data_IF_796716140531
#
_entry.id   IF_796716140531
#
_cell.length_a   1.000
_cell.length_b   1.000
_cell.length_c   1.000
_cell.angle_alpha   90.00
_cell.angle_beta   90.00
_cell.angle_gamma   90.00
#
_symmetry.space_group_name_H-M   'P 1'
#
loop_
_entity.id
_entity.type
_entity.pdbx_description
1 polymer ?
#
# COMPACT_ATOMS: atom_id res chain seq x y z
N UNK A 1 -6.10 21.40 -46.31
CA UNK A 1 -5.33 20.72 -45.64
C UNK A 1 -4.78 21.66 -44.40
N UNK A 2 -4.79 23.32 -44.31
CA UNK A 2 -4.44 23.72 -43.26
C UNK A 2 -5.30 24.31 -41.75
N UNK A 3 -6.89 23.65 -42.23
CA UNK A 3 -7.73 23.98 -41.28
C UNK A 3 -7.26 22.34 -40.54
N UNK A 4 -6.97 21.43 -40.63
CA UNK A 4 -7.25 19.95 -40.14
C UNK A 4 -5.51 20.06 -39.09
N UNK A 5 -4.68 21.18 -39.36
CA UNK A 5 -3.35 21.19 -38.88
C UNK A 5 -3.47 22.16 -37.55
N UNK A 6 -4.17 23.61 -37.99
CA UNK A 6 -4.50 24.16 -36.49
C UNK A 6 -5.30 23.32 -35.66
N UNK A 7 -6.57 22.60 -35.91
CA UNK A 7 -6.91 21.77 -34.94
C UNK A 7 -6.05 20.93 -34.02
N UNK A 8 -5.31 20.29 -35.04
CA UNK A 8 -4.47 19.37 -34.30
C UNK A 8 -3.46 20.03 -32.94
N UNK A 9 -2.68 21.34 -33.29
CA UNK A 9 -2.08 22.24 -32.61
C UNK A 9 -2.92 22.10 -31.19
N UNK A 10 -4.40 22.99 -31.47
CA UNK A 10 -4.96 22.91 -30.54
C UNK A 10 -5.22 21.89 -29.62
N UNK A 11 -5.28 20.92 -30.31
CA UNK A 11 -5.63 20.04 -29.34
C UNK A 11 -4.64 19.60 -28.76
N UNK A 12 -3.24 19.63 -29.36
CA UNK A 12 -1.63 19.28 -28.60
C UNK A 12 -1.83 20.43 -26.96
N UNK A 13 -2.00 21.61 -27.54
CA UNK A 13 -1.68 22.23 -26.43
C UNK A 13 -2.55 22.26 -25.33
N UNK A 14 -4.05 22.08 -25.60
CA UNK A 14 -5.00 21.92 -24.50
C UNK A 14 -3.95 20.55 -23.98
N UNK A 15 -4.16 19.05 -24.35
CA UNK A 15 -3.28 18.51 -23.79
C UNK A 15 -1.98 18.70 -23.02
N UNK A 16 -1.18 19.28 -23.24
CA UNK A 16 -0.16 19.59 -22.69
C UNK A 16 -0.52 20.63 -21.69
N UNK A 17 -1.42 21.62 -21.42
CA UNK A 17 -1.62 22.39 -20.04
C UNK A 17 -2.62 21.47 -19.28
N UNK A 18 -3.34 20.49 -19.55
CA UNK A 18 -4.46 19.78 -19.14
C UNK A 18 -2.91 18.59 -18.42
N UNK A 19 -1.81 18.47 -18.81
CA UNK A 19 -1.03 17.48 -18.14
C UNK A 19 0.16 18.50 -17.47
N UNK A 20 0.34 19.72 -17.66
CA UNK A 20 1.04 20.42 -16.35
C UNK A 20 0.49 20.83 -15.44
N UNK A 21 -0.74 21.22 -15.78
CA UNK A 21 -1.48 21.65 -14.47
C UNK A 21 -1.61 20.37 -13.29
N UNK A 22 -1.91 19.32 -13.83
CA UNK A 22 -2.03 18.08 -12.98
C UNK A 22 -0.91 17.79 -12.36
N UNK A 23 0.48 18.06 -13.06
CA UNK A 23 1.56 17.51 -12.64
C UNK A 23 2.71 18.93 -11.88
N UNK A 24 1.95 20.15 -11.69
CA UNK A 24 1.45 21.17 -10.40
C UNK A 24 0.74 20.91 -9.73
N UNK A 25 -0.39 20.52 -9.47
CA UNK A 25 -1.19 20.36 -8.58
C UNK A 25 -0.99 19.13 -7.48
N UNK A 26 -0.62 18.19 -7.85
CA UNK A 26 0.20 17.04 -7.50
C UNK A 26 1.49 16.11 -7.60
N UNK A 27 2.43 17.29 -7.00
CA UNK A 27 3.57 16.77 -6.91
C UNK A 27 3.85 15.18 -6.19
N UNK A 28 5.00 14.65 -6.69
CA UNK A 28 5.05 13.26 -6.57
C UNK A 28 5.80 13.28 -5.23
N UNK A 29 5.35 12.07 -3.86
CA UNK A 29 5.77 12.73 -2.78
C UNK A 29 7.68 12.17 -2.71
N UNK A 30 8.44 12.89 -1.78
CA UNK A 30 9.94 13.30 -1.64
C UNK A 30 9.92 11.73 -2.00
N UNK A 31 11.41 11.28 -2.93
CA UNK A 31 12.12 10.10 -2.24
C UNK A 31 12.79 9.50 -1.10
N UNK A 32 13.23 10.85 -0.64
CA UNK A 32 13.72 10.64 0.70
C UNK A 32 12.87 10.15 1.91
N UNK A 33 11.46 11.23 1.61
CA UNK A 33 10.48 10.32 2.64
C UNK A 33 10.01 9.24 2.51
N UNK A 34 10.19 8.57 1.20
CA UNK A 34 9.77 7.35 0.81
C UNK A 34 10.65 5.94 1.70
N UNK A 35 12.36 6.64 1.80
CA UNK A 35 13.12 5.73 1.96
C UNK A 35 13.11 5.51 3.63
N UNK A 36 12.22 6.48 4.10
CA UNK A 36 11.64 6.29 5.64
C UNK A 36 11.32 5.42 6.12
N UNK A 37 9.63 4.84 5.43
CA UNK A 37 9.07 4.01 5.07
C UNK A 37 9.98 2.76 6.16
N UNK A 38 9.79 2.39 6.59
CA UNK A 38 9.87 0.74 7.08
C UNK A 38 8.79 0.08 7.98
N UNK A 39 9.02 -1.34 8.27
CA UNK A 39 7.89 -2.20 9.16
C UNK A 39 8.96 -2.78 10.23
N UNK A 40 7.95 -2.81 11.71
CA UNK A 40 8.67 -3.25 12.90
C UNK A 40 7.62 -4.73 12.96
N UNK A 41 7.77 -5.31 13.07
CA UNK A 41 6.75 -6.92 13.49
C UNK A 41 7.14 -7.36 14.80
N UNK A 42 6.19 -7.59 16.09
CA UNK A 42 6.48 -8.03 17.17
C UNK A 42 5.43 -9.20 17.31
N UNK A 43 6.35 -10.51 16.95
CA UNK A 43 5.14 -11.70 17.66
C UNK A 43 4.49 -11.92 18.99
N UNK A 44 3.65 -11.65 18.70
CA UNK A 44 2.66 -12.20 19.89
C UNK A 44 2.75 -13.44 20.32
N UNK A 45 2.86 -14.26 19.60
CA UNK A 45 2.85 -15.95 19.80
C UNK A 45 1.37 -16.50 19.50
N UNK A 46 0.73 -17.14 19.87
CA UNK A 46 0.05 -18.40 19.00
C UNK A 46 -1.33 -17.86 20.03
N UNK A 47 -2.32 -17.65 19.07
CA UNK A 47 -3.86 -17.11 20.22
C UNK A 47 -4.76 -18.68 20.66
N UNK A 48 -4.48 -18.31 22.10
CA UNK A 48 -5.29 -20.02 22.59
C UNK A 48 -6.30 -20.62 21.65
N UNK A 49 -7.22 -19.79 21.41
CA UNK A 49 -8.73 -20.11 21.12
C UNK A 49 -8.84 -20.35 19.42
N UNK A 50 -7.92 -19.80 18.83
CA UNK A 50 -7.92 -19.87 17.07
C UNK A 50 -6.75 -20.58 17.03
N UNK A 51 -5.67 -21.03 17.40
CA UNK A 51 -4.77 -21.62 17.12
C UNK A 51 -3.60 -21.23 16.24
N UNK A 52 -4.13 -19.58 15.75
CA UNK A 52 -2.67 -18.95 14.72
C UNK A 52 -1.71 -18.16 15.75
N UNK A 53 -1.10 -18.07 14.72
CA UNK A 53 -0.02 -16.87 15.06
C UNK A 53 -0.44 -15.45 15.17
N UNK A 54 -0.15 -14.79 16.14
CA UNK A 54 -0.44 -13.17 16.02
C UNK A 54 0.84 -12.25 16.05
N UNK A 55 0.73 -11.17 15.39
CA UNK A 55 2.00 -10.23 14.94
C UNK A 55 1.48 -9.11 15.23
N UNK A 56 2.12 -7.79 15.95
CA UNK A 56 1.45 -6.80 15.69
C UNK A 56 2.29 -5.96 14.93
N UNK A 57 1.81 -4.96 14.02
CA UNK A 57 2.95 -4.55 12.91
C UNK A 57 2.39 -2.88 13.66
N UNK A 58 3.96 -2.23 13.06
CA UNK A 58 4.26 -1.04 13.27
C UNK A 58 4.74 -0.51 12.26
N UNK A 59 4.79 0.35 11.61
CA UNK A 59 5.04 1.55 10.59
C UNK A 59 5.92 1.88 10.82
N UNK A 60 6.97 2.21 11.08
CA UNK A 60 8.19 2.97 11.13
C UNK A 60 8.55 3.98 9.97
N UNK A 61 8.10 5.53 10.31
CA UNK A 61 8.37 6.83 9.73
C UNK A 61 9.12 7.49 10.27
N UNK A 62 10.65 8.40 9.64
CA UNK A 62 11.44 9.04 10.52
C UNK A 62 12.02 8.31 11.75
N UNK A 63 12.51 7.28 12.13
CA UNK A 63 12.49 6.48 13.25
C UNK A 63 11.45 6.36 14.44
N UNK A 64 10.21 6.60 14.31
CA UNK A 64 9.51 6.53 15.29
C UNK A 64 8.17 5.42 14.90
N UNK A 65 7.97 4.72 15.77
CA UNK A 65 7.41 3.93 15.33
C UNK A 65 6.11 3.87 15.97
N UNK A 66 4.98 3.76 14.42
CA UNK A 66 3.24 4.15 14.64
C UNK A 66 2.97 2.59 14.49
N UNK A 67 1.87 2.30 15.90
CA UNK A 67 1.31 0.66 15.87
C UNK A 67 0.02 1.16 14.92
N UNK A 68 0.13 0.09 13.93
CA UNK A 68 -0.92 0.12 12.80
C UNK A 68 -2.08 -0.96 12.99
N UNK A 69 -1.79 -2.36 13.76
CA UNK A 69 -2.90 -3.37 14.24
C UNK A 69 -2.22 -4.48 14.36
N UNK A 70 -2.88 -5.54 14.81
CA UNK A 70 -2.22 -7.19 15.39
C UNK A 70 -3.27 -7.85 14.10
N UNK A 71 -2.19 -8.67 13.23
CA UNK A 71 -2.84 -9.60 12.04
C UNK A 71 -2.36 -10.90 12.78
N UNK A 72 -3.18 -11.62 11.90
CA UNK A 72 -3.01 -13.17 12.38
C UNK A 72 -1.79 -13.44 10.94
N UNK A 73 -1.22 -14.83 11.20
CA UNK A 73 -0.02 -14.93 11.26
C UNK A 73 1.04 -14.40 11.28
N UNK A 74 2.35 -14.82 10.36
CA UNK A 74 3.79 -14.28 10.73
C UNK A 74 3.94 -13.28 9.37
N UNK A 75 4.53 -11.62 10.06
CA UNK A 75 4.52 -10.62 8.61
C UNK A 75 6.32 -10.45 8.24
N UNK A 76 6.21 -9.69 7.14
CA UNK A 76 7.03 -9.70 6.06
C UNK A 76 7.38 -8.40 5.88
N UNK A 77 8.22 -7.98 5.70
CA UNK A 77 8.16 -6.64 4.60
C UNK A 77 8.50 -7.00 3.45
N UNK A 78 7.96 -6.59 2.31
CA UNK A 78 7.66 -6.53 1.03
C UNK A 78 9.31 -6.21 0.45
N UNK A 79 9.55 -5.19 0.82
CA UNK A 79 11.27 -4.57 0.93
C UNK A 79 11.94 -5.87 0.76
N UNK A 80 12.54 -6.23 -0.23
CA UNK A 80 13.76 -7.37 0.34
C UNK A 80 13.18 -8.88 0.46
N UNK A 81 11.53 -9.17 -0.23
CA UNK A 81 11.22 -9.98 -0.40
C UNK A 81 10.79 -10.91 -1.88
N UNK A 82 10.46 -12.03 -2.25
CA UNK A 82 9.88 -12.06 -3.53
C UNK A 82 8.60 -11.43 -4.18
N UNK A 83 8.13 -10.89 -3.27
CA UNK A 83 6.55 -9.38 -3.47
C UNK A 83 7.04 -8.42 -4.16
N UNK A 84 6.16 -8.42 -5.00
CA UNK A 84 6.72 -6.69 -5.43
C UNK A 84 5.48 -5.83 -5.37
N UNK A 85 5.84 -4.51 -4.90
CA UNK A 85 4.33 -3.30 -4.91
C UNK A 85 4.20 -3.54 -5.54
N UNK A 86 2.91 -3.34 -5.29
CA UNK A 86 1.70 -2.98 -6.10
C UNK A 86 2.08 -1.17 -6.78
N UNK A 87 0.53 -1.09 -7.81
CA UNK A 87 1.22 0.30 -8.27
C UNK A 87 0.61 1.59 -7.16
N UNK A 88 1.60 2.33 -7.22
CA UNK A 88 1.85 3.08 -6.30
C UNK A 88 2.07 3.36 -4.59
N UNK A 89 2.32 1.74 -4.36
CA UNK A 89 2.31 1.23 -3.16
C UNK A 89 3.68 1.91 -3.08
N UNK A 90 4.26 2.17 -2.09
CA UNK A 90 6.18 2.80 -1.73
C UNK A 90 6.29 2.45 -0.60
N UNK A 91 5.54 1.75 0.24
CA UNK A 91 5.94 0.39 1.03
C UNK A 91 5.06 -0.01 1.50
N UNK A 92 5.11 -1.75 1.89
CA UNK A 92 4.32 -2.56 2.29
C UNK A 92 4.78 -3.89 3.06
N UNK A 93 3.90 -4.81 3.76
CA UNK A 93 4.09 -5.44 4.72
C UNK A 93 3.06 -6.69 4.20
N UNK A 94 3.22 -7.51 4.64
CA UNK A 94 2.18 -8.74 4.22
C UNK A 94 2.37 -9.91 5.52
N UNK A 95 0.76 -9.89 6.37
CA UNK A 95 1.07 -10.88 7.14
C UNK A 95 0.37 -11.77 6.45
N UNK A 96 0.65 -13.25 6.59
CA UNK A 96 0.53 -14.61 6.37
C UNK A 96 -0.18 -15.72 6.95
N UNK A 97 -0.93 -16.38 7.16
CA UNK A 97 -1.04 -17.56 7.45
C UNK A 97 -2.09 -17.88 6.51
N UNK A 98 -1.89 -19.89 6.47
CA UNK A 98 -2.80 -20.86 5.68
C UNK A 98 -3.36 -20.65 4.84
N UNK A 99 -2.71 -19.76 3.37
CA UNK A 99 -2.74 -19.26 2.08
C UNK A 99 -3.80 -18.36 2.58
N UNK A 100 -3.78 -17.39 2.93
CA UNK A 100 -4.47 -15.92 3.13
C UNK A 100 -3.94 -14.99 4.19
N UNK A 101 -4.29 -13.95 4.37
CA UNK A 101 -3.88 -12.83 5.29
C UNK A 101 -4.02 -11.30 4.40
N UNK A 102 -3.01 -10.47 5.42
CA UNK A 102 -3.21 -8.78 4.81
C UNK A 102 -2.29 -8.72 4.38
N UNK A 103 -2.58 -7.69 3.90
CA UNK A 103 -1.41 -6.58 3.08
C UNK A 103 -1.38 -4.99 3.74
N UNK A 104 -0.52 -4.82 4.07
CA UNK A 104 -0.81 -3.36 5.06
C UNK A 104 0.22 -2.80 4.27
N UNK A 105 -0.29 -1.80 3.15
CA UNK A 105 0.59 -0.55 2.25
C UNK A 105 0.62 0.82 2.81
N UNK A 106 1.52 1.51 2.41
CA UNK A 106 1.38 2.69 2.05
C UNK A 106 1.69 3.04 0.92
N UNK A 107 0.27 3.74 0.22
CA UNK A 107 0.18 3.65 -1.18
C UNK A 107 0.41 6.03 -1.39
N UNK A 108 0.93 5.94 -2.36
CA UNK A 108 0.63 7.29 -3.25
C UNK A 108 -0.53 7.39 -4.02
N UNK A 109 -0.90 8.22 -3.58
CA UNK A 109 -2.67 8.58 -4.36
C UNK A 109 -2.85 9.94 -4.70
N UNK A 110 -2.62 10.40 -5.89
CA UNK A 110 -2.79 12.54 -6.29
C UNK A 110 -2.22 13.15 -5.49
N UNK A 111 -0.59 12.73 -4.93
CA UNK A 111 0.53 13.29 -4.29
C UNK A 111 0.00 13.54 -3.15
N UNK A 112 -0.78 12.40 -2.33
CA UNK A 112 -0.74 12.26 -0.76
C UNK A 112 -0.72 10.84 -0.45
N UNK A 113 -0.14 10.66 0.73
CA UNK A 113 0.24 9.31 1.09
C UNK A 113 -1.44 8.78 1.70
N UNK A 114 -1.75 7.50 1.57
CA UNK A 114 -2.93 6.69 2.10
C UNK A 114 -2.23 5.14 2.78
N UNK A 115 -2.28 5.25 4.24
CA UNK A 115 -1.74 4.01 4.66
C UNK A 115 -3.51 3.45 4.54
N UNK A 116 -3.01 1.89 3.93
CA UNK A 116 -4.21 0.68 3.63
C UNK A 116 -3.93 -0.23 3.69
N UNK A 117 -5.02 -1.17 4.21
CA UNK A 117 -5.13 -2.34 4.23
C UNK A 117 -5.87 -3.39 3.43
N UNK A 118 -5.22 -4.39 2.45
CA UNK A 118 -5.94 -5.07 1.54
C UNK A 118 -6.07 -6.54 1.90
N UNK A 119 -6.64 -7.71 1.18
CA UNK A 119 -6.86 -9.23 1.50
C UNK A 119 -6.15 -9.84 0.54
N UNK A 120 -5.06 -10.73 0.90
CA UNK A 120 -4.33 -11.62 0.26
C UNK A 120 -4.66 -13.21 0.33
N UNK A 121 -5.20 -14.22 -0.69
CA UNK A 121 -5.70 -15.41 -0.59
C UNK A 121 -4.83 -16.21 -1.68
N UNK A 122 -4.16 -17.13 -1.61
CA UNK A 122 -3.92 -17.83 -2.22
C UNK A 122 -4.16 -18.21 -3.20
N UNK A 123 -5.85 -18.34 -3.57
CA UNK A 123 -7.25 -18.82 -4.38
C UNK A 123 -7.06 -20.64 -4.36
N UNK A 124 -7.50 -21.11 -5.13
CA UNK A 124 -7.57 -23.01 -5.41
C UNK A 124 -7.09 -23.20 -6.22
N UNK A 125 -6.76 -24.49 -6.09
CA UNK A 125 -6.24 -25.02 -7.73
C UNK A 125 -7.17 -24.52 -8.93
N UNK A 126 -7.77 -24.30 -9.05
CA UNK A 126 -9.14 -23.81 -10.00
C UNK A 126 -9.34 -22.64 -10.30
N UNK A 127 -8.91 -21.87 -9.02
CA UNK A 127 -8.64 -20.67 -9.22
C UNK A 127 -7.61 -19.38 -8.79
N UNK A 128 -7.41 -18.34 -9.71
CA UNK A 128 -5.83 -17.85 -9.33
C UNK A 128 -5.76 -17.18 -7.88
N UNK A 129 -4.72 -17.18 -7.70
CA UNK A 129 -5.08 -16.21 -6.10
C UNK A 129 -5.23 -14.44 -5.98
N UNK A 130 -5.50 -13.70 -4.81
CA UNK A 130 -6.49 -12.81 -4.64
C UNK A 130 -5.13 -11.71 -4.46
N UNK A 131 -5.18 -10.72 -4.28
CA UNK A 131 -4.40 -9.19 -3.66
C UNK A 131 -5.22 -8.71 -4.43
N UNK A 132 -6.13 -7.67 -3.50
CA UNK A 132 -6.56 -6.57 -3.51
C UNK A 132 -7.74 -6.24 -2.21
N UNK A 133 -8.80 -5.29 -2.62
CA UNK A 133 -9.99 -4.85 -1.73
C UNK A 133 -9.31 -4.00 -1.06
N UNK A 134 -7.80 -3.22 -1.15
CA UNK A 134 -7.29 -1.85 -0.68
C UNK A 134 -8.51 -0.89 0.18
N UNK A 135 -8.43 -0.78 1.38
CA UNK A 135 -9.30 0.18 2.05
C UNK A 135 -7.96 1.06 3.21
N UNK A 136 -8.50 2.78 3.44
CA UNK A 136 -7.68 3.49 4.20
C UNK A 136 -7.83 2.75 5.21
N UNK A 137 -7.07 2.34 6.16
CA UNK A 137 -6.71 2.58 7.96
C UNK A 137 -7.30 3.58 8.37
N UNK A 138 -8.54 3.64 9.30
CA UNK A 138 -8.43 5.09 9.59
C UNK A 138 -8.07 4.77 10.99
N UNK A 139 -7.44 5.77 12.25
CA UNK A 139 -7.11 5.44 13.38
C UNK A 139 -7.94 5.14 14.45
N UNK A 140 -8.89 4.43 14.24
CA UNK A 140 -9.90 4.29 15.61
C UNK A 140 -10.10 3.17 15.84
N UNK A 141 -9.35 2.07 15.43
CA UNK A 141 -8.85 0.38 16.07
C UNK A 141 -7.63 0.69 17.11
N UNK A 142 -8.12 1.42 18.60
CA UNK A 142 -7.32 1.54 19.43
C UNK A 142 -7.92 -0.24 20.07
N UNK A 143 -6.63 -0.89 20.05
CA UNK A 143 -6.87 -2.39 20.88
C UNK A 143 -7.42 -2.08 21.82
N UNK A 144 -8.97 -2.40 22.00
CA UNK A 144 -9.24 -2.85 22.99
C UNK A 144 -8.75 -3.84 24.36
N UNK A 145 -8.25 -3.28 24.96
CA UNK A 145 -7.65 -3.89 26.04
C UNK A 145 -8.32 -4.76 27.02
#
# INVERSE_FOLDING_TARGET
>A
MQKNVAVAIAGLVIIAGIVFWAFWAYPPVDEALRDQFSWTFLDLGVDPQLQKPKTQVLLRVAGVDIPVGIYEGSCFNIKGSSWEYLPGEVAGAICWWAGGGHEIGVFEERGALALKEGIIDEGTADGGGFRGNFKPLTSTSSPEI
#
